data_IF_835671442169
#
_entry.id   IF_835671442169
#
_cell.length_a   1.000
_cell.length_b   1.000
_cell.length_c   1.000
_cell.angle_alpha   90.00
_cell.angle_beta   90.00
_cell.angle_gamma   90.00
#
_symmetry.space_group_name_H-M   'P 1'
#
loop_
_entity.id
_entity.type
_entity.pdbx_description
1 polymer ?
#
# COMPACT_ATOMS: atom_id res chain seq x y z
N UNK A 1 -47.50 -52.74 -21.64
CA UNK A 1 -47.85 -51.74 -20.71
C UNK A 1 -45.92 -51.17 -20.94
N UNK A 2 -45.67 -50.63 -21.86
CA UNK A 2 -44.10 -50.32 -22.31
C UNK A 2 -43.51 -48.61 -21.45
N UNK A 3 -42.74 -48.47 -20.76
CA UNK A 3 -42.33 -47.85 -20.08
C UNK A 3 -40.94 -47.00 -21.13
N UNK A 4 -41.09 -45.60 -21.48
CA UNK A 4 -39.88 -45.27 -22.35
C UNK A 4 -39.17 -44.96 -21.56
N UNK A 5 -37.68 -45.33 -22.60
CA UNK A 5 -36.61 -44.71 -22.16
C UNK A 5 -36.10 -43.15 -22.19
N UNK A 6 -36.80 -42.60 -21.92
CA UNK A 6 -36.52 -40.80 -22.15
C UNK A 6 -36.36 -40.08 -20.56
N UNK A 7 -35.91 -41.10 -19.44
CA UNK A 7 -35.65 -40.72 -18.29
C UNK A 7 -34.05 -40.66 -18.07
N UNK A 8 -33.07 -41.38 -18.80
CA UNK A 8 -32.00 -41.33 -18.25
C UNK A 8 -31.08 -39.99 -18.99
N UNK A 9 -31.64 -39.89 -20.23
CA UNK A 9 -30.82 -38.96 -21.23
C UNK A 9 -30.87 -37.74 -20.37
N UNK A 10 -31.88 -37.49 -19.51
CA UNK A 10 -32.38 -36.09 -18.73
C UNK A 10 -31.40 -35.65 -17.62
N UNK A 11 -31.18 -37.17 -17.45
CA UNK A 11 -30.68 -36.70 -15.78
C UNK A 11 -28.65 -36.50 -16.20
N UNK A 12 -28.66 -36.72 -17.34
CA UNK A 12 -27.10 -36.73 -17.94
C UNK A 12 -26.75 -35.11 -18.11
N UNK A 13 -27.78 -34.77 -18.50
CA UNK A 13 -27.90 -33.39 -19.43
C UNK A 13 -27.71 -32.59 -18.24
N UNK A 14 -28.50 -33.10 -17.61
CA UNK A 14 -28.54 -32.18 -15.66
C UNK A 14 -27.17 -31.74 -15.04
N UNK A 15 -26.29 -33.17 -14.76
CA UNK A 15 -25.15 -33.31 -14.64
C UNK A 15 -23.81 -32.59 -14.92
N UNK A 16 -24.19 -32.50 -16.19
CA UNK A 16 -23.09 -31.33 -17.43
C UNK A 16 -23.66 -29.96 -16.93
N UNK A 17 -24.23 -29.20 -16.66
CA UNK A 17 -24.53 -27.66 -16.26
C UNK A 17 -24.08 -27.42 -14.55
N UNK A 18 -24.20 -28.29 -14.07
CA UNK A 18 -23.45 -28.01 -12.59
C UNK A 18 -21.72 -28.38 -12.32
N UNK A 19 -20.90 -27.69 -13.61
CA UNK A 19 -19.36 -26.70 -12.99
C UNK A 19 -20.07 -25.63 -12.85
N UNK A 20 -20.10 -25.86 -11.18
CA UNK A 20 -19.85 -24.53 -10.42
C UNK A 20 -18.60 -24.01 -11.21
N UNK A 21 -18.56 -22.49 -11.05
CA UNK A 21 -17.41 -21.66 -11.74
C UNK A 21 -16.75 -22.02 -9.99
N UNK A 22 -15.62 -22.41 -10.03
CA UNK A 22 -14.59 -22.98 -9.00
C UNK A 22 -13.68 -21.31 -8.61
N UNK A 23 -14.47 -20.49 -7.95
CA UNK A 23 -13.62 -19.22 -7.71
C UNK A 23 -13.09 -19.84 -6.66
N UNK A 24 -11.75 -20.17 -7.46
CA UNK A 24 -10.42 -20.89 -5.98
C UNK A 24 -10.27 -19.18 -5.89
N UNK A 25 -9.99 -18.98 -4.51
CA UNK A 25 -9.35 -17.49 -3.77
C UNK A 25 -7.98 -17.72 -3.80
N UNK A 26 -7.28 -18.51 -4.29
CA UNK A 26 -5.57 -19.57 -4.26
C UNK A 26 -5.31 -19.43 -5.24
N UNK A 27 -5.47 -18.65 -6.55
CA UNK A 27 -4.67 -19.35 -7.75
C UNK A 27 -4.47 -20.41 -8.33
N UNK A 28 -5.00 -21.78 -8.07
CA UNK A 28 -5.02 -23.04 -8.21
C UNK A 28 -5.87 -23.44 -9.60
N UNK A 29 -5.81 -22.47 -10.75
CA UNK A 29 -6.61 -22.27 -11.80
C UNK A 29 -5.87 -22.91 -12.81
N UNK A 30 -6.76 -23.89 -13.46
CA UNK A 30 -6.83 -24.61 -14.64
C UNK A 30 -5.64 -24.22 -15.50
N UNK A 31 -4.60 -25.26 -16.44
CA UNK A 31 -3.89 -24.81 -17.72
C UNK A 31 -4.74 -24.10 -18.47
N UNK A 32 -4.06 -22.62 -18.89
CA UNK A 32 -4.33 -21.76 -19.82
C UNK A 32 -6.15 -20.78 -18.94
N UNK A 33 -5.77 -20.83 -18.05
CA UNK A 33 -6.69 -20.13 -16.91
C UNK A 33 -6.06 -18.84 -16.44
N UNK A 34 -6.45 -18.10 -16.28
CA UNK A 34 -5.61 -16.73 -15.82
C UNK A 34 -6.19 -16.64 -13.95
N UNK A 35 -5.36 -16.41 -13.41
CA UNK A 35 -4.97 -15.69 -11.48
C UNK A 35 -5.46 -14.36 -11.49
N UNK A 36 -6.57 -13.69 -11.54
CA UNK A 36 -6.52 -12.27 -11.06
C UNK A 36 -5.91 -12.22 -10.04
N UNK A 37 -5.81 -10.63 -9.82
CA UNK A 37 -5.17 -10.22 -8.29
C UNK A 37 -6.00 -10.42 -7.27
N UNK A 38 -7.21 -10.77 -7.11
CA UNK A 38 -7.90 -11.27 -6.09
C UNK A 38 -7.70 -12.67 -5.75
N UNK A 39 -6.97 -13.51 -6.55
CA UNK A 39 -7.17 -15.32 -6.59
C UNK A 39 -8.01 -16.03 -7.08
N UNK A 40 -8.92 -15.30 -7.82
CA UNK A 40 -9.97 -15.67 -8.75
C UNK A 40 -9.54 -16.27 -9.91
N UNK A 41 -9.97 -17.47 -10.60
CA UNK A 41 -9.53 -18.03 -11.62
C UNK A 41 -10.55 -17.71 -13.34
N UNK A 42 -10.12 -17.00 -14.12
CA UNK A 42 -10.91 -16.71 -15.08
C UNK A 42 -10.40 -16.14 -16.64
N UNK A 43 -10.86 -16.07 -17.63
CA UNK A 43 -10.71 -15.74 -19.54
C UNK A 43 -10.61 -14.28 -19.83
N UNK A 44 -11.41 -13.46 -18.71
CA UNK A 44 -11.42 -12.65 -19.16
C UNK A 44 -10.50 -11.42 -18.45
N UNK A 45 -11.00 -9.98 -19.47
CA UNK A 45 -9.75 -9.20 -18.99
C UNK A 45 -9.57 -8.84 -17.51
N UNK A 46 -10.55 -9.06 -16.89
CA UNK A 46 -10.57 -8.55 -15.57
C UNK A 46 -9.67 -9.69 -14.44
N UNK A 47 -9.26 -11.07 -15.48
CA UNK A 47 -8.62 -12.13 -14.43
C UNK A 47 -7.34 -11.95 -15.43
N UNK A 48 -6.88 -12.25 -16.59
CA UNK A 48 -5.99 -12.35 -17.86
C UNK A 48 -5.66 -10.43 -17.84
N UNK A 49 -5.79 -9.70 -17.73
CA UNK A 49 -5.56 -8.20 -18.07
C UNK A 49 -3.93 -8.04 -17.17
N UNK A 50 -3.52 -6.95 -16.52
CA UNK A 50 -2.41 -6.76 -16.42
C UNK A 50 -2.02 -7.20 -14.80
N UNK A 51 -2.77 -7.20 -14.30
CA UNK A 51 -2.36 -7.46 -12.79
C UNK A 51 -2.50 -9.07 -12.21
N UNK A 52 -2.80 -9.81 -13.74
CA UNK A 52 -3.00 -11.46 -13.29
C UNK A 52 -1.75 -12.06 -12.80
N UNK A 53 -1.78 -12.70 -11.46
CA UNK A 53 -0.89 -13.27 -11.15
C UNK A 53 -0.14 -14.72 -11.09
N UNK A 54 -0.88 -15.34 -12.02
CA UNK A 54 -0.67 -16.72 -13.52
C UNK A 54 -1.26 -16.94 -14.07
N UNK A 55 -0.61 -17.87 -15.36
CA UNK A 55 -1.95 -18.26 -16.57
C UNK A 55 -1.11 -17.18 -17.49
N UNK A 56 -2.49 -17.26 -18.59
CA UNK A 56 -1.94 -16.90 -19.85
C UNK A 56 -2.04 -15.08 -19.61
N UNK A 57 -1.47 -14.71 -18.88
CA UNK A 57 -1.65 -13.06 -18.76
C UNK A 57 -1.67 -12.45 -19.49
N UNK A 58 -2.29 -11.15 -19.95
CA UNK A 58 -2.19 -10.46 -20.98
C UNK A 58 -1.84 -9.05 -20.55
N UNK A 59 -0.50 -8.64 -21.55
CA UNK A 59 0.40 -7.31 -21.11
C UNK A 59 1.40 -7.05 -21.14
N UNK A 60 2.54 -7.37 -22.23
CA UNK A 60 3.68 -7.90 -22.56
C UNK A 60 3.33 -6.50 -23.68
N UNK A 61 3.40 -5.09 -23.37
CA UNK A 61 3.52 -4.09 -24.46
C UNK A 61 3.55 -2.87 -23.34
N UNK A 62 4.72 -2.16 -23.26
CA UNK A 62 5.36 -1.18 -22.80
C UNK A 62 5.50 -1.15 -21.42
N UNK A 63 6.63 -1.11 -20.39
CA UNK A 63 6.25 -1.01 -18.94
C UNK A 63 5.02 0.09 -18.19
N UNK A 64 4.51 -0.61 -17.82
CA UNK A 64 3.27 0.06 -16.98
C UNK A 64 3.95 0.92 -15.82
N UNK A 65 3.45 2.00 -15.19
CA UNK A 65 3.81 1.94 -13.75
C UNK A 65 4.07 1.74 -12.93
N UNK A 66 3.49 0.20 -12.54
CA UNK A 66 3.05 -0.90 -11.77
C UNK A 66 4.63 -1.52 -11.90
N UNK A 67 5.01 -1.74 -13.41
CA UNK A 67 6.48 -2.10 -13.51
C UNK A 67 7.38 -1.39 -13.37
N UNK A 68 7.08 0.18 -13.40
CA UNK A 68 8.47 0.47 -12.87
C UNK A 68 8.75 0.62 -11.42
N UNK A 69 7.59 0.89 -10.81
CA UNK A 69 7.84 0.92 -9.31
C UNK A 69 8.32 -0.53 -9.00
N UNK A 70 7.48 -1.85 -9.52
CA UNK A 70 7.83 -2.77 -8.93
C UNK A 70 9.87 -3.59 -9.21
N UNK A 71 10.14 -3.01 -10.48
CA UNK A 71 11.42 -2.54 -10.86
C UNK A 71 12.38 -1.55 -9.55
N UNK A 72 12.03 -0.79 -9.26
CA UNK A 72 12.61 0.11 -8.39
C UNK A 72 12.96 -0.42 -6.89
N UNK A 73 11.45 -0.71 -6.37
CA UNK A 73 10.89 -1.49 -4.93
C UNK A 73 11.38 -3.34 -5.35
N UNK A 74 12.08 -4.10 -5.30
CA UNK A 74 12.54 -5.38 -5.71
C UNK A 74 11.79 -5.73 -4.58
N UNK A 75 11.98 -7.23 -4.38
CA UNK A 75 11.91 -8.30 -3.28
C UNK A 75 12.86 -7.81 -2.33
N UNK A 76 14.01 -8.02 -2.93
CA UNK A 76 15.28 -7.98 -2.16
C UNK A 76 15.19 -7.14 -1.76
N UNK A 77 15.14 -5.45 -2.16
CA UNK A 77 15.31 -4.20 -1.60
C UNK A 77 13.66 -4.08 -0.30
N UNK A 78 12.63 -4.50 -0.93
CA UNK A 78 11.30 -4.15 0.51
C UNK A 78 12.16 -5.50 1.87
N UNK A 79 12.70 -6.77 1.47
CA UNK A 79 13.46 -7.61 2.78
C UNK A 79 14.52 -6.86 3.24
N UNK A 80 15.24 -6.27 2.57
CA UNK A 80 16.41 -5.69 3.10
C UNK A 80 15.97 -4.63 4.36
N UNK A 81 14.65 -3.92 3.77
CA UNK A 81 14.29 -3.03 4.89
C UNK A 81 13.39 -4.21 6.43
N UNK A 82 12.08 -4.64 6.00
CA UNK A 82 11.63 -5.24 6.63
C UNK A 82 12.27 -6.59 7.76
N UNK A 83 13.35 -6.96 7.14
CA UNK A 83 14.16 -7.86 8.08
C UNK A 83 15.02 -7.46 9.22
N UNK A 84 15.20 -6.20 9.12
CA UNK A 84 16.04 -5.42 10.29
C UNK A 84 14.96 -5.00 11.54
N UNK A 85 13.60 -5.33 11.09
CA UNK A 85 12.77 -5.46 12.34
C UNK A 85 12.79 -6.39 13.22
N UNK A 86 12.40 -6.69 14.63
CA UNK A 86 12.39 -7.75 15.20
C UNK A 86 11.55 -8.69 14.89
N UNK A 87 11.73 -10.28 15.04
CA UNK A 87 10.95 -11.21 15.00
C UNK A 87 9.62 -11.22 15.08
N UNK A 88 9.57 -10.37 16.53
CA UNK A 88 8.21 -10.17 17.30
C UNK A 88 7.41 -8.93 16.82
N UNK A 89 8.07 -8.52 15.61
CA UNK A 89 7.03 -7.20 15.22
C UNK A 89 5.75 -7.64 14.73
N UNK A 90 4.73 -6.90 15.08
CA UNK A 90 3.53 -7.04 14.29
C UNK A 90 3.45 -6.45 13.00
N UNK A 91 4.00 -5.77 12.35
CA UNK A 91 4.18 -5.49 10.67
C UNK A 91 5.15 -6.44 10.01
N UNK A 92 5.70 -7.29 10.83
CA UNK A 92 6.61 -8.23 9.70
C UNK A 92 4.79 -9.08 8.95
N UNK A 93 3.81 -8.85 9.67
CA UNK A 93 2.69 -9.94 9.05
C UNK A 93 1.94 -9.05 8.32
N UNK A 94 2.12 -7.77 8.20
CA UNK A 94 1.36 -6.93 7.66
C UNK A 94 1.66 -6.15 6.35
N UNK A 95 3.10 -5.79 6.68
CA UNK A 95 3.41 -5.19 5.62
C UNK A 95 4.07 -6.16 4.13
N UNK A 96 3.82 -5.94 3.15
CA UNK A 96 4.35 -6.72 2.05
C UNK A 96 4.65 -5.94 1.12
N UNK A 97 5.27 -6.22 0.45
CA UNK A 97 6.04 -5.56 -1.03
C UNK A 97 4.85 -5.62 -2.17
N UNK A 98 3.41 -6.71 -2.18
CA UNK A 98 2.90 -6.97 -2.99
C UNK A 98 1.44 -5.63 -2.47
N UNK A 99 1.74 -5.73 -1.08
CA UNK A 99 0.08 -4.48 -0.80
C UNK A 99 0.94 -3.01 -0.85
N UNK A 100 2.45 -2.66 -1.17
CA UNK A 100 2.90 -1.37 -1.69
C UNK A 100 2.27 -1.52 -2.94
N UNK A 101 3.09 -2.54 -4.14
CA UNK A 101 2.46 -2.39 -6.00
C UNK A 101 1.09 -1.85 -5.93
N UNK A 102 0.15 -2.88 -4.59
CA UNK A 102 -1.10 -2.75 -5.53
C UNK A 102 -1.65 -1.00 -4.97
N UNK A 103 -1.18 -0.91 -3.65
CA UNK A 103 -1.55 0.56 -3.47
C UNK A 103 -1.31 1.12 -4.34
N UNK A 104 -0.30 1.34 -5.30
CA UNK A 104 0.68 2.56 -5.99
C UNK A 104 -0.59 2.52 -7.84
N UNK A 105 -1.24 1.16 -7.84
CA UNK A 105 -1.93 1.09 -8.65
C UNK A 105 -3.29 2.22 -8.80
N UNK A 106 -3.87 2.56 -7.95
CA UNK A 106 -4.56 3.57 -7.01
C UNK A 106 -3.71 4.99 -7.66
N UNK A 107 -2.89 5.62 -8.22
CA UNK A 107 -2.21 6.62 -8.16
C UNK A 107 -0.85 6.48 -9.59
N UNK A 108 -1.99 6.40 -10.33
CA UNK A 108 -0.91 6.21 -11.70
C UNK A 108 -0.30 7.69 -12.21
N UNK A 109 -0.65 8.77 -12.01
CA UNK A 109 0.42 9.61 -11.65
C UNK A 109 2.11 9.60 -10.64
N UNK A 110 1.65 8.68 -9.50
CA UNK A 110 3.01 8.30 -8.81
C UNK A 110 3.52 6.87 -10.18
N UNK A 111 2.69 6.44 -10.28
CA UNK A 111 2.95 4.97 -10.77
C UNK A 111 4.13 5.11 -11.89
N UNK A 112 3.61 5.77 -13.13
CA UNK A 112 4.05 6.25 -14.33
C UNK A 112 5.32 7.42 -14.37
N UNK A 113 6.04 7.83 -13.06
CA UNK A 113 6.62 9.00 -13.09
C UNK A 113 7.54 8.97 -11.84
N UNK A 114 7.61 7.76 -10.94
CA UNK A 114 8.35 7.25 -9.85
C UNK A 114 9.73 7.32 -9.98
N UNK A 115 10.53 7.90 -9.43
CA UNK A 115 12.16 8.15 -9.77
C UNK A 115 12.69 6.62 -8.39
N UNK A 116 14.11 6.24 -8.85
CA UNK A 116 14.68 5.54 -7.79
C UNK A 116 14.65 6.52 -6.52
N UNK A 117 15.46 7.78 -6.74
CA UNK A 117 15.40 8.49 -5.54
C UNK A 117 13.93 9.21 -4.76
N UNK A 118 12.69 9.15 -5.19
CA UNK A 118 11.26 9.40 -5.05
C UNK A 118 11.16 7.88 -4.12
N UNK A 119 11.59 7.23 -4.53
CA UNK A 119 11.54 5.69 -3.93
C UNK A 119 12.09 5.63 -2.39
N UNK A 120 13.14 5.88 -2.69
CA UNK A 120 14.41 6.26 -1.41
C UNK A 120 13.97 6.80 -0.40
N UNK A 121 13.47 8.33 -0.77
CA UNK A 121 13.03 9.13 0.27
C UNK A 121 11.76 8.74 0.86
N UNK A 122 10.78 8.16 0.00
CA UNK A 122 9.57 7.44 0.69
C UNK A 122 9.90 6.26 1.48
N UNK A 123 10.63 5.46 1.38
CA UNK A 123 11.01 4.28 2.03
C UNK A 123 11.79 4.66 3.37
N UNK A 124 12.39 5.68 3.17
CA UNK A 124 13.38 6.25 4.51
C UNK A 124 11.80 7.06 5.50
N UNK A 125 11.34 7.18 4.89
CA UNK A 125 10.39 8.35 5.86
C UNK A 125 9.70 6.92 6.35
N UNK A 126 9.52 5.92 5.88
CA UNK A 126 8.44 4.58 6.08
C UNK A 126 9.03 3.98 7.42
N UNK A 127 10.44 3.55 6.73
CA UNK A 127 11.23 3.07 8.06
C UNK A 127 11.29 3.66 9.27
N UNK A 128 12.20 5.07 9.24
CA UNK A 128 11.88 6.36 10.42
C UNK A 128 10.26 5.86 11.54
N UNK A 129 9.50 6.24 10.40
CA UNK A 129 7.90 6.36 11.39
C UNK A 129 7.43 5.10 11.34
N UNK A 130 7.78 3.56 11.26
CA UNK A 130 7.78 2.43 11.44
C UNK A 130 8.30 1.80 12.08
N UNK A 131 9.91 1.79 12.37
CA UNK A 131 10.94 0.97 12.70
C UNK A 131 11.00 0.03 11.80
N UNK A 132 11.38 0.34 11.02
CA UNK A 132 11.13 -0.72 9.92
C UNK A 132 10.12 -1.58 9.44
N UNK A 133 9.37 -0.89 9.51
CA UNK A 133 8.15 -1.88 9.54
C UNK A 133 7.50 -2.27 10.16
N UNK A 134 8.14 -2.46 11.69
CA UNK A 134 7.66 -2.78 12.76
C UNK A 134 6.27 -2.42 13.44
N UNK A 135 6.24 -1.17 13.10
CA UNK A 135 4.55 -0.62 13.97
C UNK A 135 3.95 -0.73 12.89
N UNK A 136 2.63 -0.85 13.03
CA UNK A 136 1.14 -0.59 12.12
C UNK A 136 0.71 0.92 12.59
N UNK A 137 0.55 1.06 13.94
CA UNK A 137 -0.07 1.94 14.72
C UNK A 137 1.00 2.83 15.70
N UNK A 138 0.98 4.16 16.19
CA UNK A 138 1.88 5.09 16.78
C UNK A 138 1.98 4.30 18.26
N UNK A 139 2.88 4.27 19.03
CA UNK A 139 3.18 3.78 20.00
C UNK A 139 2.20 4.15 21.27
N UNK A 140 1.64 3.54 21.89
CA UNK A 140 0.84 3.89 23.33
C UNK A 140 -0.45 5.36 21.80
N UNK A 141 -0.52 4.94 20.48
CA UNK A 141 -1.33 6.05 20.25
C UNK A 141 -3.22 5.86 20.53
N UNK A 142 -3.21 4.53 20.29
CA UNK A 142 -4.78 4.36 20.95
C UNK A 142 -5.19 5.10 22.35
N UNK A 143 -4.41 5.61 23.39
CA UNK A 143 -4.49 6.43 24.31
C UNK A 143 -4.65 8.10 24.06
N UNK A 144 -4.60 7.92 22.71
CA UNK A 144 -4.17 9.62 22.67
C UNK A 144 -5.60 9.81 21.33
N UNK A 145 -6.86 10.72 21.70
CA UNK A 145 -7.89 11.21 21.09
C UNK A 145 -7.14 11.30 19.33
N UNK A 146 -5.96 12.14 19.32
CA UNK A 146 -5.91 12.84 18.44
C UNK A 146 -6.84 13.43 16.91
N UNK A 147 -7.83 14.21 18.06
CA UNK A 147 -8.97 14.94 17.62
C UNK A 147 -9.06 16.55 17.41
N UNK A 148 -9.03 17.02 16.68
CA UNK A 148 -9.41 18.03 16.64
C UNK A 148 -10.92 18.48 16.92
N UNK A 149 -10.94 18.87 18.12
CA UNK A 149 -12.94 18.69 17.90
C UNK A 149 -13.83 20.11 17.52
N UNK A 150 -12.58 20.83 17.20
CA UNK A 150 -12.94 22.72 16.48
C UNK A 150 -13.24 22.18 14.60
N UNK A 151 -13.20 20.75 14.42
CA UNK A 151 -13.24 20.60 13.02
C UNK A 151 -14.14 20.26 12.51
N UNK A 152 -15.60 21.31 12.08
CA UNK A 152 -16.54 21.36 11.84
C UNK A 152 -16.82 20.57 10.33
N UNK A 153 -15.67 20.33 9.61
CA UNK A 153 -15.46 19.60 8.01
C UNK A 153 -15.54 18.25 8.34
N UNK A 154 -14.70 17.83 9.04
CA UNK A 154 -13.98 16.27 9.43
C UNK A 154 -14.57 16.19 11.08
N UNK A 155 -15.64 16.32 11.55
CA UNK A 155 -15.97 15.99 13.20
C UNK A 155 -15.15 14.43 13.52
N UNK A 156 -15.31 14.63 14.52
CA UNK A 156 -14.42 13.20 15.38
C UNK A 156 -15.42 12.38 15.43
N UNK A 157 -15.50 11.41 15.07
CA UNK A 157 -16.63 10.09 15.87
C UNK A 157 -16.60 9.59 16.99
N UNK A 158 -17.97 9.31 17.41
CA UNK A 158 -17.44 9.08 18.76
C UNK A 158 -16.88 7.78 18.98
N UNK A 159 -16.17 8.14 20.52
CA UNK A 159 -15.44 6.26 20.50
C UNK A 159 -14.63 6.56 19.62
N UNK A 160 -13.91 6.73 18.61
CA UNK A 160 -13.00 6.75 17.74
C UNK A 160 -11.60 7.68 18.08
N UNK A 161 -10.49 6.96 17.72
CA UNK A 161 -9.26 7.69 18.05
C UNK A 161 -8.40 7.85 16.76
N UNK A 162 -8.02 9.13 16.39
CA UNK A 162 -6.91 9.11 15.45
C UNK A 162 -5.87 9.65 15.27
N UNK A 163 -5.26 8.86 15.87
CA UNK A 163 -3.84 8.43 15.89
C UNK A 163 -2.42 8.02 15.37
N UNK A 164 -1.72 7.86 14.82
CA UNK A 164 -0.92 7.48 13.92
C UNK A 164 -1.23 6.22 13.33
N UNK A 165 -1.53 5.95 11.64
CA UNK A 165 -1.25 4.89 11.52
C UNK A 165 -1.11 4.48 10.25
N UNK A 166 -0.43 3.70 9.90
CA UNK A 166 0.01 3.02 8.87
C UNK A 166 1.61 3.72 8.35
N UNK A 167 2.01 3.29 6.86
CA UNK A 167 3.50 3.77 6.69
C UNK A 167 4.22 5.18 7.29
N UNK A 168 3.35 6.13 7.21
CA UNK A 168 3.60 7.53 7.60
C UNK A 168 2.77 8.08 8.55
N UNK A 169 2.42 7.13 9.49
CA UNK A 169 1.33 7.11 10.63
C UNK A 169 0.48 8.28 10.42
N UNK A 170 -0.35 8.61 9.98
CA UNK A 170 -1.25 9.22 9.06
C UNK A 170 -1.82 9.29 10.47
N UNK A 171 -2.27 11.13 10.89
CA UNK A 171 -2.85 11.42 11.96
C UNK A 171 -3.68 12.42 11.73
N UNK A 172 -4.95 12.43 13.39
CA UNK A 172 -5.56 13.53 13.10
C UNK A 172 -7.04 13.27 12.07
N UNK A 173 -8.17 13.53 12.49
CA UNK A 173 -9.45 13.52 11.79
C UNK A 173 -9.27 14.44 10.47
N UNK A 174 -8.65 16.14 10.72
CA UNK A 174 -8.62 16.25 9.38
C UNK A 174 -7.85 16.12 8.44
N UNK A 175 -6.74 14.87 8.50
CA UNK A 175 -6.58 13.92 7.71
C UNK A 175 -6.64 12.93 7.04
N UNK A 176 -7.37 12.19 8.16
CA UNK A 176 -8.54 10.83 8.14
C UNK A 176 -9.28 11.05 7.37
N UNK A 177 -10.49 12.26 7.64
CA UNK A 177 -11.42 12.51 6.39
C UNK A 177 -11.40 12.77 5.06
N UNK A 178 -10.38 13.75 4.72
CA UNK A 178 -9.69 14.01 3.33
C UNK A 178 -9.47 12.88 2.83
N UNK A 179 -8.64 12.17 3.40
CA UNK A 179 -7.75 10.85 3.10
C UNK A 179 -8.95 9.87 2.60
N UNK A 180 -9.70 9.68 3.38
CA UNK A 180 -11.01 8.52 3.15
C UNK A 180 -11.84 9.32 2.48
N UNK A 181 -11.98 10.22 1.99
CA UNK A 181 -13.17 10.41 1.13
C UNK A 181 -12.10 10.30 -0.45
N UNK A 182 -11.11 10.63 -0.21
CA UNK A 182 -9.74 10.30 -1.57
C UNK A 182 -9.86 8.68 -2.14
N UNK A 183 -10.18 8.20 -0.95
CA UNK A 183 -10.43 6.20 -1.51
C UNK A 183 -11.49 5.76 -1.50
N UNK A 184 -12.58 6.92 -1.01
CA UNK A 184 -14.03 5.87 -1.10
C UNK A 184 -14.30 5.43 -0.14
N UNK A 185 -13.55 5.53 1.25
CA UNK A 185 -13.76 5.15 2.60
C UNK A 185 -14.08 5.98 3.93
N UNK A 186 -15.21 5.18 4.62
CA UNK A 186 -15.66 6.41 5.86
C UNK A 186 -14.20 6.27 6.47
N UNK A 187 -12.89 6.83 6.72
CA UNK A 187 -11.90 6.50 7.64
C UNK A 187 -12.16 7.29 8.95
N UNK A 188 -13.17 8.58 8.95
CA UNK A 188 -14.03 8.99 10.11
C UNK A 188 -14.67 7.90 11.24
N UNK A 189 -14.98 7.34 10.55
CA UNK A 189 -15.83 6.13 11.14
C UNK A 189 -15.22 4.81 11.63
N UNK A 190 -14.37 4.71 10.87
CA UNK A 190 -13.60 3.44 10.65
C UNK A 190 -12.56 3.54 10.27
N UNK A 191 -11.61 4.35 11.09
CA UNK A 191 -10.03 4.95 10.94
C UNK A 191 -9.21 3.22 11.27
N UNK A 192 -9.64 2.75 11.38
CA UNK A 192 -9.36 1.14 11.99
C UNK A 192 -8.65 0.30 10.79
N UNK A 193 -9.60 0.81 9.34
CA UNK A 193 -9.37 0.13 8.21
C UNK A 193 -8.02 0.40 7.92
N UNK A 194 -6.62 1.56 7.97
CA UNK A 194 -5.59 1.71 8.05
C UNK A 194 -4.40 0.44 8.66
N UNK A 195 -4.96 0.54 9.62
CA UNK A 195 -4.52 -0.41 10.71
C UNK A 195 -4.49 -2.25 10.07
N UNK A 196 -5.90 -2.05 9.81
CA UNK A 196 -6.55 -3.75 9.63
C UNK A 196 -5.92 -4.79 8.10
N UNK A 197 -5.95 -3.57 7.06
CA UNK A 197 -5.48 -3.48 5.84
C UNK A 197 -4.55 -2.89 5.21
N UNK A 198 -3.32 -3.81 4.92
CA UNK A 198 -1.94 -3.33 4.30
C UNK A 198 -2.18 -2.47 2.89
N UNK A 199 -2.89 -2.86 2.44
CA UNK A 199 -3.24 -1.56 0.47
C UNK A 199 -4.05 -0.58 1.18
N UNK A 200 -5.11 -0.77 2.32
CA UNK A 200 -5.79 0.41 2.39
C UNK A 200 -4.41 1.34 3.42
N UNK A 201 -3.27 0.95 4.21
CA UNK A 201 -2.44 1.51 5.07
C UNK A 201 -1.43 2.08 3.99
N UNK A 202 -1.10 1.53 2.80
CA UNK A 202 -0.14 2.28 2.03
C UNK A 202 -1.01 3.59 1.13
N UNK A 203 -2.23 2.87 0.61
CA UNK A 203 -3.05 3.93 0.27
C UNK A 203 -3.40 5.25 1.01
N UNK A 204 -3.62 5.00 1.99
CA UNK A 204 -3.07 6.23 3.02
C UNK A 204 -2.19 7.02 3.13
N UNK A 205 -1.17 6.59 3.05
CA UNK A 205 0.39 6.72 2.91
C UNK A 205 0.71 7.46 1.72
N UNK A 206 0.39 6.51 0.24
CA UNK A 206 0.64 7.54 -1.06
C UNK A 206 -1.01 8.72 -0.90
N UNK A 207 -1.60 8.72 -0.83
CA UNK A 207 -2.44 9.90 -0.48
C UNK A 207 -1.73 10.96 0.20
N UNK A 208 -1.35 10.90 1.47
CA UNK A 208 -0.49 12.19 2.07
C UNK A 208 0.48 12.43 0.95
N UNK A 209 1.70 11.72 0.54
CA UNK A 209 2.70 11.35 -0.30
C UNK A 209 2.53 12.26 -1.16
N UNK A 210 1.26 12.23 -1.89
CA UNK A 210 0.90 13.28 -3.49
C UNK A 210 0.82 14.00 -3.11
N UNK A 211 -0.27 14.74 -2.11
CA UNK A 211 -0.76 15.63 -1.46
C UNK A 211 0.41 16.62 -0.59
N UNK A 212 0.95 16.15 0.00
CA UNK A 212 2.04 17.28 1.06
C UNK A 212 3.55 17.01 0.63
N UNK A 213 4.23 15.81 0.39
CA UNK A 213 5.72 15.32 0.36
C UNK A 213 5.91 15.45 -1.69
N UNK A 214 5.13 14.99 -2.11
CA UNK A 214 6.08 15.00 -3.62
C UNK A 214 6.09 16.36 -3.97
N UNK A 215 5.17 17.45 -3.82
CA UNK A 215 4.89 18.69 -4.81
C UNK A 215 6.47 19.57 -4.02
N UNK A 216 7.27 19.18 -2.59
CA UNK A 216 8.40 18.97 -2.06
C UNK A 216 9.67 18.93 -2.65
N UNK A 217 9.55 17.24 -3.48
CA UNK A 217 10.53 16.79 -3.77
C UNK A 217 11.90 17.81 -4.26
N UNK A 218 11.30 18.25 -5.26
CA UNK A 218 12.59 18.90 -5.98
C UNK A 218 13.77 20.13 -4.91
N UNK A 219 13.00 20.38 -4.13
CA UNK A 219 13.72 21.17 -2.95
C UNK A 219 14.88 20.28 -2.10
N UNK A 220 14.86 18.92 -2.12
CA UNK A 220 15.65 18.13 -1.44
C UNK A 220 14.73 16.99 -0.50
N UNK A 221 15.77 16.63 0.28
CA UNK A 221 15.22 15.36 1.23
C UNK A 221 15.00 16.27 2.68
N UNK A 222 15.39 17.45 2.75
CA UNK A 222 15.10 18.46 4.05
C UNK A 222 13.62 19.07 3.96
N UNK A 223 13.60 19.30 2.46
CA UNK A 223 11.74 19.64 2.64
C UNK A 223 10.92 18.26 2.88
N UNK A 224 11.60 17.23 2.35
CA UNK A 224 10.11 16.16 2.20
C UNK A 224 10.05 15.86 3.90
N UNK A 225 11.47 15.94 5.15
CA UNK A 225 11.46 15.96 6.42
C UNK A 225 10.38 17.33 6.63
N UNK A 226 10.41 18.34 6.69
CA UNK A 226 9.69 18.94 6.97
C UNK A 226 8.07 18.93 6.71
N UNK A 227 7.91 18.57 5.52
CA UNK A 227 6.52 18.22 5.23
C UNK A 227 5.88 17.02 5.95
N UNK A 228 6.41 16.41 6.23
CA UNK A 228 6.19 15.34 7.13
C UNK A 228 5.71 15.95 8.62
N UNK A 229 7.01 16.43 9.00
CA UNK A 229 7.25 16.64 10.50
C UNK A 229 8.06 17.89 10.67
N UNK A 230 7.25 18.94 10.46
CA UNK A 230 8.04 20.21 10.43
C UNK A 230 8.78 20.71 11.82
N UNK A 231 8.11 20.20 12.85
CA UNK A 231 8.92 20.57 14.20
C UNK A 231 9.86 19.14 14.52
N UNK A 232 10.78 18.62 13.56
CA UNK A 232 11.59 17.82 13.43
C UNK A 232 12.92 19.01 12.97
N UNK A 233 12.55 19.49 12.48
CA UNK A 233 13.69 20.96 11.70
C UNK A 233 14.17 22.04 12.61
N UNK A 234 15.10 22.64 11.85
CA UNK A 234 15.85 23.93 12.39
C UNK A 234 16.28 23.81 14.09
N UNK A 235 16.26 21.98 14.11
CA UNK A 235 17.42 21.87 15.42
C UNK A 235 16.22 21.38 16.29
N UNK A 236 15.05 20.92 16.10
CA UNK A 236 14.12 20.73 16.87
C UNK A 236 13.94 19.23 17.28
N UNK A 237 14.13 18.45 16.64
CA UNK A 237 14.65 17.02 17.26
C UNK A 237 15.81 16.43 15.54
N UNK A 238 17.26 17.06 16.40
CA UNK A 238 18.34 16.72 15.20
C UNK A 238 18.77 15.06 15.09
N UNK A 239 18.22 14.22 16.34
CA UNK A 239 18.16 12.76 16.20
C UNK A 239 17.09 12.40 15.20
N UNK A 240 16.14 12.72 14.86
CA UNK A 240 15.19 12.28 14.28
C UNK A 240 15.23 12.64 12.49
N UNK A 241 15.86 13.96 12.33
CA UNK A 241 16.29 14.28 11.22
C UNK A 241 17.35 13.48 10.68
N UNK A 242 18.75 13.14 11.38
CA UNK A 242 20.09 12.49 11.15
C UNK A 242 19.51 10.90 10.44
N UNK A 243 18.28 10.42 11.83
CA UNK A 243 18.11 8.92 11.49
C UNK A 243 17.45 9.10 10.02
N UNK A 244 16.50 9.59 9.31
CA UNK A 244 15.79 9.90 8.32
C UNK A 244 16.88 9.98 7.15
N UNK A 245 18.02 10.68 7.45
CA UNK A 245 18.85 11.28 6.45
C UNK A 245 20.04 9.58 6.21
N UNK A 246 19.80 8.97 7.30
CA UNK A 246 21.08 8.04 7.39
C UNK A 246 19.92 6.91 6.49
N UNK A 247 18.87 6.39 6.55
CA UNK A 247 17.93 5.57 5.82
C UNK A 247 18.03 6.43 4.50
N UNK A 248 18.01 7.15 4.18
CA UNK A 248 17.61 8.12 2.86
C UNK A 248 19.11 7.61 1.93
N UNK A 249 20.35 8.02 2.57
CA UNK A 249 21.20 7.74 1.71
C UNK A 249 21.54 6.13 1.80
N UNK A 250 21.20 5.07 2.78
CA UNK A 250 21.01 4.13 2.42
C UNK A 250 20.74 3.12 1.26
N UNK A 251 19.50 3.67 1.41
CA UNK A 251 18.64 3.46 0.02
C UNK A 251 18.69 4.05 -1.24
N UNK A 252 19.14 5.14 -1.15
CA UNK A 252 19.71 5.85 -2.28
C UNK A 252 21.00 4.63 -2.84
N UNK A 253 21.79 4.53 -1.78
CA UNK A 253 22.84 2.99 -2.66
C UNK A 253 22.16 2.42 -3.03
N UNK A 254 21.11 1.15 -2.27
CA UNK A 254 21.04 0.22 -2.65
C UNK A 254 20.00 0.11 -4.18
N UNK A 255 19.61 1.60 -4.28
CA UNK A 255 18.69 1.58 -5.71
C UNK A 255 20.00 2.72 -6.98
N UNK A 256 21.27 2.71 -6.31
CA UNK A 256 22.31 2.99 -7.06
C UNK A 256 21.68 4.53 -7.69
N UNK A 257 21.33 5.18 -7.21
CA UNK A 257 20.92 6.97 -7.57
C UNK A 257 21.42 8.04 -6.36
N UNK A 258 22.11 9.20 -6.82
CA UNK A 258 22.54 10.47 -5.99
C UNK A 258 21.21 10.80 -5.44
N UNK A 259 21.84 10.58 -3.90
CA UNK A 259 20.80 11.70 -2.59
C UNK A 259 20.71 12.78 -3.18
N UNK A 260 21.15 13.56 -4.18
CA UNK A 260 21.65 15.44 -4.36
C UNK A 260 21.62 16.04 -2.95
N UNK A 261 21.34 17.82 -3.61
CA UNK A 261 21.72 18.39 -2.38
C UNK A 261 20.04 18.38 -1.17
N UNK A 262 20.57 19.49 -0.63
CA UNK A 262 19.63 19.72 0.69
C UNK A 262 19.17 18.41 1.49
N UNK A 263 19.84 17.07 1.70
CA UNK A 263 19.41 16.38 2.54
C UNK A 263 19.26 16.54 4.17
N UNK A 264 18.89 18.12 4.81
CA UNK A 264 18.81 18.19 5.99
C UNK A 264 18.02 19.32 5.76
N UNK A 265 16.92 19.67 7.07
CA UNK A 265 16.39 20.59 7.92
C UNK A 265 16.96 20.88 8.80
#
# INVERSE_FOLDING_TARGET
>A
MAFPNTSLLLLLALLGFYSQIIKSQNCNCPPNVCCSQFGYCGTTDAHCGRTCRSGPCRGSGTPSGADAVGSNVTQGFFNGIINQADNGCAGKRFYTRDSFINATITSPSFANSVTRREIATMFAHFTYQTGHFCYIEEINGASRSSCDQSNRRYPCAPGKSYHGRGPLLLSWNYNYGPCGQSLGLDLLRHPELISSNPIVAFRAAMWFWMKSVRPVLNQGFGATIRAISSLECNGGNLGAVNGRIGYYRDYCGQLGVDPGANVTC
#
